data_IF_044541076374
#
_entry.id   IF_044541076374
#
_cell.length_a   1.000
_cell.length_b   1.000
_cell.length_c   1.000
_cell.angle_alpha   90.00
_cell.angle_beta   90.00
_cell.angle_gamma   90.00
#
_symmetry.space_group_name_H-M   'P 1'
#
loop_
_entity.id
_entity.type
_entity.pdbx_description
1 polymer ?
#
# COMPACT_ATOMS: atom_id res chain seq x y z
N UNK A 1 22.72 -1.96 0.58
CA UNK A 1 21.46 -1.48 1.59
C UNK A 1 20.92 -2.29 2.55
N UNK A 2 20.98 -1.97 3.68
CA UNK A 2 20.39 -2.59 5.44
C UNK A 2 19.14 -2.75 5.07
N UNK A 3 18.50 -3.67 5.93
CA UNK A 3 16.74 -3.44 6.56
C UNK A 3 17.29 -3.49 8.27
N UNK A 4 16.57 -2.64 8.96
CA UNK A 4 16.75 -2.48 10.16
C UNK A 4 15.22 -2.39 10.63
N UNK A 5 14.92 -2.28 11.99
CA UNK A 5 13.83 -2.59 12.55
C UNK A 5 13.21 -3.93 12.71
N UNK A 6 13.54 -4.86 13.20
CA UNK A 6 12.57 -6.21 13.12
C UNK A 6 11.77 -5.86 13.93
N UNK A 7 10.94 -5.21 15.08
CA UNK A 7 10.39 -5.40 16.45
C UNK A 7 8.42 -5.60 15.84
N UNK A 8 8.38 -5.58 14.71
CA UNK A 8 7.38 -6.00 14.29
C UNK A 8 7.37 -7.24 13.45
N UNK A 9 8.60 -8.62 13.10
CA UNK A 9 8.61 -8.79 12.71
C UNK A 9 8.57 -10.82 13.19
N UNK A 10 7.55 -11.16 11.73
CA UNK A 10 6.88 -12.48 12.03
C UNK A 10 7.40 -13.95 11.81
N UNK A 11 7.30 -14.95 11.86
CA UNK A 11 7.80 -15.93 10.98
C UNK A 11 7.34 -16.18 10.25
N UNK A 12 7.59 -15.95 9.15
CA UNK A 12 6.88 -16.70 7.52
C UNK A 12 6.47 -17.69 7.57
N UNK A 13 6.69 -18.35 7.64
CA UNK A 13 6.14 -20.18 7.99
C UNK A 13 4.83 -19.84 8.66
N UNK A 14 4.55 -18.97 9.88
CA UNK A 14 3.67 -19.24 10.84
C UNK A 14 2.59 -18.00 10.74
N UNK A 15 3.10 -16.83 10.69
CA UNK A 15 1.83 -15.91 9.89
C UNK A 15 0.80 -16.20 9.53
N UNK A 16 0.62 -17.13 8.36
CA UNK A 16 -0.36 -17.38 8.04
C UNK A 16 -1.91 -18.28 8.83
N UNK A 17 -1.37 -18.35 10.08
CA UNK A 17 -1.96 -19.01 11.47
C UNK A 17 -1.95 -18.46 12.20
N UNK A 18 -1.29 -17.74 12.87
CA UNK A 18 -1.16 -16.19 13.85
C UNK A 18 -1.58 -15.18 13.81
N UNK A 19 -2.34 -14.84 12.49
CA UNK A 19 -2.50 -12.99 12.17
C UNK A 19 -3.62 -12.82 13.01
N UNK A 20 -4.64 -13.71 13.17
CA UNK A 20 -6.22 -13.27 14.05
C UNK A 20 -5.55 -12.68 15.13
N UNK A 21 -4.71 -13.57 15.82
CA UNK A 21 -4.41 -13.53 16.87
C UNK A 21 -3.82 -12.20 17.25
N UNK A 22 -2.91 -11.30 16.65
CA UNK A 22 -1.78 -10.86 16.73
C UNK A 22 -2.72 -9.21 16.93
N UNK A 23 -2.21 -8.25 17.63
CA UNK A 23 -2.34 -6.91 16.95
C UNK A 23 -1.93 -6.36 15.96
N UNK A 24 -2.65 -5.15 15.28
CA UNK A 24 -1.52 -4.88 14.37
C UNK A 24 -0.51 -3.55 14.60
N UNK A 25 0.54 -3.40 14.03
CA UNK A 25 1.25 -2.32 14.14
C UNK A 25 1.95 -1.95 13.06
N UNK A 26 2.78 -1.07 13.15
CA UNK A 26 3.50 -0.43 11.88
C UNK A 26 3.25 0.86 11.47
N UNK A 27 3.93 1.59 10.36
CA UNK A 27 3.49 2.12 10.16
C UNK A 27 1.99 2.51 8.92
N UNK A 28 0.95 2.79 9.13
CA UNK A 28 -0.30 2.71 8.39
C UNK A 28 0.06 3.51 6.84
N UNK A 29 0.94 4.34 6.68
CA UNK A 29 1.13 4.72 5.39
C UNK A 29 1.83 3.87 4.01
N UNK A 30 2.13 1.95 4.67
CA UNK A 30 2.55 1.32 3.97
C UNK A 30 1.42 0.22 4.36
N UNK A 31 0.66 0.42 4.86
CA UNK A 31 -0.74 -0.67 4.96
C UNK A 31 -1.42 -0.80 3.90
N UNK A 32 -1.50 -2.82 3.14
CA UNK A 32 -1.91 -3.00 2.08
C UNK A 32 -3.66 -2.35 2.57
N UNK A 33 -4.69 -2.26 2.08
CA UNK A 33 -6.05 -2.64 1.78
C UNK A 33 -6.39 -3.23 3.05
N UNK A 34 -5.98 -4.38 2.65
CA UNK A 34 -6.21 -5.62 4.13
C UNK A 34 -5.85 -5.23 5.16
N UNK A 35 -5.10 -4.82 5.78
CA UNK A 35 -3.99 -4.50 6.66
C UNK A 35 -5.23 -3.24 7.30
N UNK A 36 -5.53 -2.33 6.13
CA UNK A 36 -6.30 -1.01 6.96
C UNK A 36 -8.14 -2.29 7.04
N UNK A 37 -8.33 -3.14 6.52
CA UNK A 37 -9.48 -3.83 7.04
C UNK A 37 -9.61 -4.06 8.25
N UNK A 38 -8.11 -5.08 8.42
CA UNK A 38 -7.91 -5.76 9.50
C UNK A 38 -8.30 -4.51 10.94
N UNK A 39 -7.49 -3.95 10.64
CA UNK A 39 -7.36 -2.49 11.65
C UNK A 39 -8.83 -2.35 11.99
N UNK A 40 -9.61 -2.52 11.38
CA UNK A 40 -10.71 -1.09 11.64
C UNK A 40 -12.22 -1.84 11.71
N UNK A 41 -11.94 -3.23 11.11
CA UNK A 41 -13.18 -4.40 11.33
C UNK A 41 -13.00 -5.80 11.73
N UNK A 42 -12.18 -5.80 11.57
CA UNK A 42 -11.06 -7.45 12.22
C UNK A 42 -11.20 -8.71 11.75
N UNK A 43 -10.55 -9.62 12.02
CA UNK A 43 -9.98 -10.76 11.69
C UNK A 43 -11.27 -10.73 10.98
N UNK A 44 -12.36 -11.15 11.46
CA UNK A 44 -13.79 -11.72 10.64
C UNK A 44 -13.92 -11.43 9.59
N UNK A 45 -14.11 -10.05 9.38
CA UNK A 45 -14.07 -9.03 8.09
C UNK A 45 -13.50 -9.59 7.34
N UNK A 46 -11.80 -10.03 7.62
CA UNK A 46 -11.16 -10.34 6.63
C UNK A 46 -11.53 -11.58 5.92
N UNK A 47 -11.79 -12.46 6.95
CA UNK A 47 -11.91 -14.16 6.54
C UNK A 47 -13.03 -14.46 6.09
N UNK A 48 -14.53 -13.45 6.09
CA UNK A 48 -15.78 -13.52 4.93
C UNK A 48 -15.87 -12.70 4.30
N UNK A 49 -15.05 -12.01 3.84
CA UNK A 49 -14.66 -10.99 2.68
C UNK A 49 -15.04 -11.75 1.34
N UNK A 50 -15.56 -11.53 0.31
CA UNK A 50 -16.09 -12.01 -0.72
C UNK A 50 -15.04 -11.60 -1.79
N UNK A 51 -13.88 -11.00 -1.40
CA UNK A 51 -12.65 -11.19 -2.04
C UNK A 51 -11.55 -11.61 -1.50
N UNK A 52 -11.35 -13.17 -1.84
CA UNK A 52 -10.76 -14.19 -1.54
C UNK A 52 -8.78 -13.11 -1.62
N UNK A 53 -8.50 -12.52 -2.23
CA UNK A 53 -7.50 -12.02 -2.55
C UNK A 53 -7.19 -11.12 -1.72
N UNK A 54 -7.90 -10.44 -0.50
CA UNK A 54 -7.79 -9.49 -0.01
C UNK A 54 -6.85 -10.15 1.78
N UNK A 55 -7.90 -11.64 1.78
CA UNK A 55 -7.27 -12.18 2.59
C UNK A 55 -5.62 -12.97 2.42
N UNK A 56 -5.65 -13.49 1.07
CA UNK A 56 -4.23 -13.68 0.50
C UNK A 56 -3.30 -12.64 0.74
N UNK A 57 -3.43 -11.32 0.22
CA UNK A 57 -3.13 -10.19 0.82
C UNK A 57 -2.39 -9.84 2.04
N UNK A 58 -3.17 -9.91 3.11
CA UNK A 58 -3.14 -10.07 4.30
C UNK A 58 -2.12 -11.33 5.22
N UNK A 59 -2.36 -12.32 4.47
CA UNK A 59 -1.55 -13.91 5.13
C UNK A 59 -0.58 -14.58 4.72
N UNK A 60 -0.26 -13.40 3.24
CA UNK A 60 0.54 -13.98 2.56
C UNK A 60 1.51 -12.94 1.89
N UNK A 61 0.88 -11.82 1.59
CA UNK A 61 1.39 -10.68 0.88
C UNK A 61 1.99 -9.36 1.44
N UNK A 62 1.72 -8.98 2.52
CA UNK A 62 1.80 -7.79 3.66
C UNK A 62 3.04 -6.85 3.46
N UNK A 63 4.45 -7.78 3.23
CA UNK A 63 5.37 -7.40 2.61
C UNK A 63 5.31 -6.60 1.16
N UNK A 64 5.44 -7.66 0.30
CA UNK A 64 5.11 -7.51 -1.13
C UNK A 64 4.16 -6.08 -1.65
N UNK A 65 3.11 -5.88 -0.55
CA UNK A 65 2.45 -4.70 -1.05
C UNK A 65 3.51 -3.45 -0.18
N UNK A 66 4.00 -3.15 1.09
CA UNK A 66 4.57 -2.50 1.56
C UNK A 66 5.90 -2.02 0.77
N UNK A 67 6.76 -3.38 -0.22
CA UNK A 67 7.57 -2.92 -1.05
C UNK A 67 7.25 -2.33 -2.55
N UNK A 68 6.35 -2.66 -2.76
CA UNK A 68 5.91 -1.96 -4.06
C UNK A 68 5.54 -0.54 -3.77
N UNK A 69 4.77 -0.25 -2.73
CA UNK A 69 4.62 1.18 -2.52
C UNK A 69 6.00 1.85 -2.27
N UNK A 70 7.03 1.02 -1.75
CA UNK A 70 8.22 1.94 -1.44
C UNK A 70 9.44 1.72 -2.93
N UNK A 71 9.06 1.04 -3.93
CA UNK A 71 9.63 0.72 -4.86
C UNK A 71 8.89 2.40 -6.17
N UNK A 72 7.51 2.11 -6.23
CA UNK A 72 6.89 3.24 -6.68
C UNK A 72 7.70 4.48 -6.10
N UNK A 73 7.62 4.99 -4.90
CA UNK A 73 7.92 6.32 -4.10
C UNK A 73 9.36 6.56 -4.24
N UNK A 74 10.28 5.61 -4.30
CA UNK A 74 11.83 5.37 -5.23
C UNK A 74 11.30 6.08 -6.68
N UNK A 75 10.88 5.03 -7.41
CA UNK A 75 10.35 5.51 -8.58
C UNK A 75 10.18 6.83 -9.06
N UNK A 76 8.86 7.46 -8.16
CA UNK A 76 8.74 8.88 -8.95
C UNK A 76 9.64 9.74 -8.29
N UNK A 77 9.89 9.37 -6.93
CA UNK A 77 11.27 10.39 -6.57
C UNK A 77 12.44 10.95 -7.46
N UNK A 78 12.16 9.84 -7.94
CA UNK A 78 13.88 10.04 -9.13
C UNK A 78 13.46 10.27 -10.64
N UNK A 79 12.13 9.93 -10.70
CA UNK A 79 11.81 10.02 -12.09
C UNK A 79 11.91 11.82 -12.46
N UNK A 80 12.84 12.01 -13.48
CA UNK A 80 13.15 13.40 -13.83
C UNK A 80 11.92 13.93 -15.14
N UNK A 81 10.98 13.14 -15.24
CA UNK A 81 10.19 13.36 -16.44
C UNK A 81 10.20 12.85 -17.70
N UNK A 82 9.13 12.76 -18.80
CA UNK A 82 8.86 12.17 -19.73
C UNK A 82 9.86 13.37 -20.56
N UNK A 83 10.69 14.26 -20.25
CA UNK A 83 11.02 15.80 -21.23
C UNK A 83 12.58 15.15 -21.56
N UNK A 84 13.16 13.76 -20.74
CA UNK A 84 14.60 13.36 -21.21
C UNK A 84 14.22 12.62 -22.19
N UNK A 85 13.14 12.03 -22.21
CA UNK A 85 13.31 11.05 -23.99
C UNK A 85 13.37 11.50 -24.94
N UNK A 86 14.59 11.34 -25.50
CA UNK A 86 14.71 12.19 -27.35
C UNK A 86 14.00 11.29 -28.51
N UNK A 87 13.34 10.92 -27.69
CA UNK A 87 12.57 10.14 -29.02
C UNK A 87 10.76 11.27 -29.05
N UNK A 88 11.10 12.11 -29.13
CA UNK A 88 9.80 13.40 -28.88
C UNK A 88 8.47 12.69 -29.86
N UNK A 89 9.22 12.29 -31.19
CA UNK A 89 8.05 12.09 -32.22
C UNK A 89 7.55 10.73 -32.51
N UNK A 90 7.78 9.61 -32.05
CA UNK A 90 7.27 8.59 -31.74
C UNK A 90 5.82 8.56 -30.93
N UNK A 91 5.16 7.46 -31.85
CA UNK A 91 3.75 7.66 -31.12
C UNK A 91 3.84 6.77 -30.33
N UNK A 92 4.68 5.63 -29.98
CA UNK A 92 4.81 4.74 -29.14
C UNK A 92 5.52 5.43 -27.41
N UNK A 93 6.51 6.90 -28.11
CA UNK A 93 7.10 7.97 -26.46
C UNK A 93 5.59 8.58 -26.44
N UNK A 94 4.43 9.04 -27.19
CA UNK A 94 3.78 9.74 -26.82
C UNK A 94 2.94 8.88 -25.83
N UNK A 95 2.55 7.21 -25.83
CA UNK A 95 1.77 6.88 -25.28
C UNK A 95 2.43 6.07 -24.10
N UNK A 96 4.02 6.12 -23.56
CA UNK A 96 4.49 6.22 -22.54
C UNK A 96 4.61 7.04 -21.80
N UNK A 97 4.27 8.12 -22.46
CA UNK A 97 4.16 9.75 -21.77
C UNK A 97 3.37 9.77 -20.83
N UNK A 98 2.15 9.23 -21.68
CA UNK A 98 1.09 9.44 -20.80
C UNK A 98 0.75 8.46 -20.08
N UNK A 99 1.09 7.11 -20.11
CA UNK A 99 0.86 6.70 -19.29
C UNK A 99 1.59 6.40 -17.63
N UNK A 100 2.56 6.87 -17.99
CA UNK A 100 3.74 7.53 -17.09
C UNK A 100 3.27 8.76 -16.38
N UNK A 101 2.81 9.84 -17.15
CA UNK A 101 1.50 11.12 -16.36
C UNK A 101 0.70 10.60 -15.13
N UNK A 102 -0.10 9.50 -16.10
CA UNK A 102 -1.03 9.01 -15.46
C UNK A 102 -0.76 8.15 -13.85
N UNK A 103 0.21 7.34 -14.07
CA UNK A 103 0.54 6.60 -12.92
C UNK A 103 1.46 7.73 -11.92
N UNK A 104 1.89 8.90 -12.20
CA UNK A 104 2.57 9.66 -11.42
C UNK A 104 1.17 10.13 -10.68
N UNK A 105 0.22 10.52 -11.15
CA UNK A 105 -1.29 11.04 -10.54
C UNK A 105 -1.66 10.45 -9.84
N UNK A 106 -1.98 9.20 -10.39
CA UNK A 106 -2.49 8.14 -9.17
C UNK A 106 -1.83 8.04 -8.51
N UNK A 107 -0.10 7.98 -8.00
CA UNK A 107 0.50 7.78 -7.21
C UNK A 107 0.47 8.89 -6.21
N UNK A 108 0.18 10.10 -6.93
CA UNK A 108 0.52 11.36 -5.97
C UNK A 108 -1.31 11.64 -4.99
N UNK A 109 -2.25 10.66 -6.05
CA UNK A 109 -3.58 10.79 -5.07
C UNK A 109 -3.26 9.84 -4.02
N UNK A 110 -2.99 8.46 -4.15
CA UNK A 110 -2.84 7.67 -3.25
C UNK A 110 -1.86 8.33 -2.22
N UNK A 111 -1.09 8.83 -2.14
CA UNK A 111 -0.29 9.25 -0.88
C UNK A 111 -0.81 10.16 -0.09
N UNK A 112 -1.37 11.33 -0.77
CA UNK A 112 -2.35 12.43 0.04
C UNK A 112 -3.56 11.72 0.63
N UNK A 113 -4.48 10.73 -0.12
CA UNK A 113 -5.21 9.75 0.44
C UNK A 113 -4.63 9.10 1.49
N UNK A 114 -3.81 8.14 1.93
CA UNK A 114 -3.35 7.24 2.73
C UNK A 114 -2.69 8.51 3.68
N UNK A 115 -2.14 9.22 3.75
CA UNK A 115 -1.52 10.40 4.45
C UNK A 115 -3.01 10.71 5.47
N UNK A 116 -4.22 11.38 4.50
CA UNK A 116 -5.48 11.86 4.78
C UNK A 116 -5.82 10.32 6.06
N UNK A 117 -5.78 9.47 5.04
CA UNK A 117 -6.80 8.65 6.38
C UNK A 117 -6.11 8.24 7.55
N UNK A 118 -4.42 8.33 7.14
CA UNK A 118 -3.83 7.87 8.76
C UNK A 118 -4.27 9.28 9.82
N UNK A 119 -4.02 10.09 9.16
CA UNK A 119 -4.24 11.83 10.03
C UNK A 119 -5.59 11.41 10.77
N UNK A 120 -6.26 11.27 9.84
CA UNK A 120 -7.92 10.75 10.49
C UNK A 120 -8.01 9.62 11.27
N UNK A 121 -7.44 8.52 11.61
CA UNK A 121 -7.27 7.66 12.35
C UNK A 121 -6.71 8.02 13.57
N UNK A 122 -5.68 8.99 13.53
CA UNK A 122 -4.71 9.28 14.50
C UNK A 122 -6.26 10.17 15.62
N UNK A 123 -6.81 11.22 14.86
CA UNK A 123 -7.88 12.07 15.36
C UNK A 123 -8.89 11.53 15.77
N UNK A 124 -9.49 10.60 14.85
CA UNK A 124 -10.95 10.19 15.34
C UNK A 124 -10.97 8.91 15.53
N UNK A 125 -10.16 8.26 15.35
CA UNK A 125 -9.72 6.45 15.89
C UNK A 125 -10.42 5.51 14.60
N UNK A 126 -10.35 3.90 14.84
CA UNK A 126 -10.55 2.99 14.17
C UNK A 126 -12.28 2.83 13.21
N UNK A 127 -12.72 2.90 14.47
CA UNK A 127 -14.42 2.71 14.38
C UNK A 127 -15.05 3.98 13.48
N UNK A 128 -14.60 5.25 12.94
CA UNK A 128 -14.71 6.18 12.78
C UNK A 128 -14.28 6.34 10.83
N UNK A 129 -13.10 5.75 10.48
CA UNK A 129 -12.68 5.27 9.38
C UNK A 129 -13.26 4.58 8.76
N UNK A 130 -14.08 3.85 9.11
CA UNK A 130 -14.60 3.04 8.38
C UNK A 130 -15.43 2.92 6.74
N UNK A 131 -16.32 3.78 6.94
CA UNK A 131 -16.69 4.84 6.16
C UNK A 131 -15.69 5.22 4.75
N UNK A 132 -14.97 5.20 4.77
CA UNK A 132 -13.99 5.74 3.90
C UNK A 132 -13.03 4.22 3.46
N UNK A 133 -12.94 2.99 3.81
CA UNK A 133 -12.89 1.96 3.43
C UNK A 133 -13.97 0.40 2.42
#
# INVERSE_FOLDING_TARGET
FSVLDFGLAVRSQKWHLEWQGRNIAGDPRYFSPSAWMQLTYGYKYLEAHPEEKLLRLYSHRLDHYAFGVMAAEVFFALWKGPEEFKDEKSEEGAKWRQAIEAARKAWRAYWTQSVALFQKFHAIGAVAIRQYL
#
